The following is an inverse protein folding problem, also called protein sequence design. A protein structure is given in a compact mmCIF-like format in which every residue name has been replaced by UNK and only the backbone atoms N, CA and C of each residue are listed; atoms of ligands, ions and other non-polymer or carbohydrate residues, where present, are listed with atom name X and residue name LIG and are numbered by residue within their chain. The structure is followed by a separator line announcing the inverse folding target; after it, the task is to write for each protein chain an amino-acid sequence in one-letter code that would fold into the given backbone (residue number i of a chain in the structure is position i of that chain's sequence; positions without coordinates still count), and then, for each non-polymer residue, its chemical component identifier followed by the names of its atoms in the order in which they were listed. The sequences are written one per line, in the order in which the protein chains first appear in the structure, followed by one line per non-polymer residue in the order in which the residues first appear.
data_IF_648642080382
#
_entry.id   IF_648642080382
#
_cell.length_a   1.000
_cell.length_b   1.000
_cell.length_c   1.000
_cell.angle_alpha   90.00
_cell.angle_beta   90.00
_cell.angle_gamma   90.00
#
_symmetry.space_group_name_H-M   'P 1'
#
loop_
_entity.id
_entity.type
_entity.pdbx_description
1 polymer ?
#
# COMPACT_ATOMS: atom_id res chain seq x y z
N UNK A 1 44.68 -0.62 1.35
CA UNK A 1 43.49 -0.44 2.00
C UNK A 1 42.70 -2.08 1.25
N UNK A 2 42.69 -3.07 2.24
CA UNK A 2 42.06 -4.16 1.96
C UNK A 2 39.82 -3.79 1.64
N UNK A 3 39.54 -4.18 1.07
CA UNK A 3 37.46 -4.06 1.14
C UNK A 3 37.29 -4.70 2.25
N UNK A 4 36.63 -3.62 3.22
CA UNK A 4 35.92 -4.64 4.11
C UNK A 4 35.08 -6.18 3.54
N UNK A 5 35.31 -7.22 4.28
CA UNK A 5 34.24 -8.17 4.23
C UNK A 5 32.98 -8.21 4.71
N UNK A 6 32.10 -8.12 3.79
CA UNK A 6 30.74 -7.67 3.70
C UNK A 6 30.21 -9.36 3.59
N UNK A 7 30.41 -9.43 4.83
CA UNK A 7 29.60 -11.28 5.24
C UNK A 7 28.33 -10.98 4.58
N UNK A 8 28.14 -12.09 3.73
CA UNK A 8 26.40 -11.91 2.62
C UNK A 8 25.70 -11.86 3.91
N UNK A 9 24.30 -11.33 3.77
CA UNK A 9 23.48 -11.59 4.94
C UNK A 9 22.63 -13.21 4.64
N UNK A 10 22.73 -13.70 5.97
CA UNK A 10 21.90 -14.71 5.72
C UNK A 10 20.31 -14.85 4.62
N UNK A 11 20.73 -15.56 3.56
CA UNK A 11 19.40 -15.54 2.72
C UNK A 11 18.36 -16.49 3.13
N UNK A 12 17.65 -16.70 4.62
CA UNK A 12 16.93 -17.79 4.53
C UNK A 12 15.74 -16.98 4.42
N UNK A 13 15.32 -16.36 3.38
CA UNK A 13 13.93 -15.75 3.60
C UNK A 13 13.43 -16.87 2.77
N UNK A 14 11.95 -17.24 3.39
CA UNK A 14 11.00 -18.09 2.78
C UNK A 14 10.99 -17.82 1.26
N UNK A 15 10.47 -19.54 0.42
CA UNK A 15 10.72 -18.96 -0.68
C UNK A 15 9.01 -17.96 -1.07
N UNK A 16 9.45 -16.91 -1.92
CA UNK A 16 8.61 -16.03 -2.48
C UNK A 16 7.60 -16.62 -3.13
N UNK A 17 5.95 -16.37 -3.32
CA UNK A 17 5.69 -17.08 -3.67
C UNK A 17 5.06 -16.52 -5.30
N UNK A 18 6.01 -17.19 -6.42
CA UNK A 18 6.18 -16.27 -7.64
C UNK A 18 4.40 -16.94 -8.51
N UNK A 19 3.92 -17.10 -7.81
CA UNK A 19 2.59 -16.99 -8.52
C UNK A 19 1.55 -15.93 -8.50
N UNK A 20 0.77 -15.47 -9.01
CA UNK A 20 -0.29 -14.28 -9.27
C UNK A 20 -1.37 -14.65 -8.00
N UNK A 21 -1.73 -13.27 -7.53
CA UNK A 21 -2.30 -13.52 -6.55
C UNK A 21 -4.33 -14.47 -6.56
N UNK A 22 -4.26 -14.97 -5.28
CA UNK A 22 -5.36 -15.96 -5.68
C UNK A 22 -6.48 -15.36 -5.19
N UNK A 23 -7.85 -15.31 -5.75
CA UNK A 23 -9.27 -14.62 -5.53
C UNK A 23 -9.57 -14.94 -3.75
N UNK A 24 -8.56 -16.21 -3.23
CA UNK A 24 -8.83 -16.42 -1.85
C UNK A 24 -7.71 -15.66 -0.86
N UNK A 25 -6.70 -15.04 -1.42
CA UNK A 25 -5.75 -14.45 -0.22
C UNK A 25 -6.66 -12.59 -0.20
N UNK A 26 -6.83 -12.64 -1.73
CA UNK A 26 -7.59 -11.40 -1.66
C UNK A 26 -8.98 -10.98 -0.32
N UNK A 27 -9.34 -12.16 -0.94
CA UNK A 27 -10.54 -11.66 -0.08
C UNK A 27 -10.38 -11.90 1.47
N UNK A 28 -9.20 -12.71 1.91
CA UNK A 28 -8.95 -12.72 3.18
C UNK A 28 -8.08 -11.17 3.72
N UNK A 29 -7.52 -11.01 2.63
CA UNK A 29 -6.62 -9.53 3.07
C UNK A 29 -7.87 -8.33 2.90
N UNK A 30 -9.26 -8.47 2.31
CA UNK A 30 -10.04 -7.40 2.30
C UNK A 30 -10.69 -7.76 3.73
N UNK A 31 -10.94 -9.23 4.34
CA UNK A 31 -11.51 -9.05 5.56
C UNK A 31 -10.85 -8.50 6.49
N UNK A 32 -9.24 -8.70 6.61
CA UNK A 32 -8.12 -8.35 7.90
C UNK A 32 -8.42 -6.40 7.39
N UNK A 33 -8.83 -5.90 6.70
CA UNK A 33 -8.53 -4.41 6.35
C UNK A 33 -9.29 -3.70 8.16
N UNK A 34 -9.05 -2.80 8.53
CA UNK A 34 -9.57 -2.26 9.51
C UNK A 34 -10.32 -1.15 9.49
N UNK A 35 -11.68 -1.09 9.91
CA UNK A 35 -12.53 -0.05 9.69
C UNK A 35 -11.82 0.95 10.15
N UNK A 36 -12.44 2.34 9.49
CA UNK A 36 -11.87 3.44 10.22
C UNK A 36 -11.17 3.91 9.94
N UNK A 37 -9.81 3.40 8.73
CA UNK A 37 -9.09 3.83 8.13
C UNK A 37 -9.68 4.93 7.22
N UNK A 38 -9.11 6.38 7.62
CA UNK A 38 -9.86 7.59 6.95
C UNK A 38 -9.00 7.26 4.89
N UNK A 39 -10.33 7.64 4.70
CA UNK A 39 -10.70 7.83 2.89
C UNK A 39 -10.15 8.74 2.43
N UNK A 40 -9.30 9.12 2.39
CA UNK A 40 -8.18 10.25 2.69
C UNK A 40 -8.00 10.84 0.79
N UNK A 41 -8.09 10.27 -0.02
CA UNK A 41 -7.58 10.44 -1.12
C UNK A 41 -9.41 10.22 -2.43
N UNK A 42 -9.60 8.64 -1.96
CA UNK A 42 -10.44 8.23 -3.16
C UNK A 42 -11.79 8.04 -2.41
N UNK A 43 -12.11 8.56 -1.10
CA UNK A 43 -13.04 8.26 -0.61
C UNK A 43 -13.95 6.92 -0.95
N UNK A 44 -13.10 6.10 -0.80
CA UNK A 44 -13.27 4.47 -0.68
C UNK A 44 -13.36 4.07 0.91
N UNK A 45 -14.22 4.88 1.73
CA UNK A 45 -13.80 3.85 3.17
C UNK A 45 -13.36 2.29 3.19
N UNK A 46 -12.74 1.70 4.19
CA UNK A 46 -12.28 0.27 4.23
C UNK A 46 -13.79 -0.51 4.24
N UNK A 47 -14.93 -0.02 4.58
CA UNK A 47 -16.23 -0.18 4.89
C UNK A 47 -17.08 -0.59 3.53
N UNK A 48 -16.68 0.46 2.20
CA UNK A 48 -16.90 0.43 1.10
C UNK A 48 -16.61 -1.00 0.33
N UNK A 49 -15.43 -1.68 0.51
CA UNK A 49 -14.40 -2.63 0.35
C UNK A 49 -14.81 -4.02 0.42
N UNK A 50 -15.36 -3.64 1.73
CA UNK A 50 -16.29 -4.50 2.69
C UNK A 50 -17.56 -4.75 2.72
N UNK A 51 -18.18 -4.20 1.87
CA UNK A 51 -19.59 -3.78 1.62
C UNK A 51 -19.80 -4.96 0.48
N UNK A 52 -19.32 -5.31 -0.38
CA UNK A 52 -19.40 -6.51 -1.21
C UNK A 52 -18.33 -7.11 -1.48
N UNK A 53 -18.13 -8.18 -0.70
CA UNK A 53 -16.44 -8.95 -0.60
C UNK A 53 -16.41 -9.48 -1.97
N UNK A 54 -17.04 -10.35 -2.55
CA UNK A 54 -17.00 -11.06 -3.46
C UNK A 54 -16.94 -9.97 -4.91
N UNK A 55 -17.67 -9.00 -4.95
CA UNK A 55 -17.62 -8.26 -6.18
C UNK A 55 -16.28 -7.31 -5.97
N UNK A 56 -15.45 -6.87 -5.08
CA UNK A 56 -14.70 -5.84 -4.46
C UNK A 56 -13.39 -6.77 -5.08
N UNK A 57 -13.63 -8.72 -4.29
CA UNK A 57 -12.66 -9.54 -4.37
C UNK A 57 -12.27 -10.17 -6.06
N UNK A 58 -13.50 -9.89 -7.09
CA UNK A 58 -13.66 -9.85 -8.63
C UNK A 58 -12.70 -8.91 -9.42
N UNK A 59 -13.33 -7.62 -8.85
CA UNK A 59 -12.38 -6.26 -9.39
C UNK A 59 -10.80 -6.07 -8.95
N UNK A 60 -10.11 -6.05 -8.00
CA UNK A 60 -9.18 -6.50 -7.46
C UNK A 60 -8.33 -7.30 -7.93
N UNK A 61 -8.75 -8.97 -7.94
CA UNK A 61 -8.19 -9.95 -8.84
C UNK A 61 -8.05 -9.32 -10.18
N UNK A 62 -8.69 -8.61 -11.18
CA UNK A 62 -8.76 -8.29 -12.55
C UNK A 62 -7.22 -7.27 -12.28
N UNK A 63 -7.27 -6.14 -12.00
CA UNK A 63 -6.70 -5.13 -11.55
C UNK A 63 -4.86 -6.05 -10.70
N UNK A 64 -5.22 -6.73 -9.90
CA UNK A 64 -3.54 -7.50 -9.66
C UNK A 64 -3.14 -8.47 -10.84
N UNK A 65 -4.03 -8.90 -11.65
CA UNK A 65 -3.62 -9.99 -12.24
C UNK A 65 -2.48 -8.95 -13.78
N UNK A 66 -3.43 -8.21 -14.17
CA UNK A 66 -2.98 -7.46 -15.28
C UNK A 66 -1.96 -6.70 -14.54
N UNK A 67 -1.65 -6.06 -13.27
CA UNK A 67 -0.35 -5.56 -12.88
C UNK A 67 0.41 -7.00 -12.69
N UNK A 68 0.43 -7.88 -12.44
CA UNK A 68 1.22 -9.01 -12.25
C UNK A 68 1.98 -9.60 -13.95
N UNK A 69 1.16 -9.47 -14.93
CA UNK A 69 1.67 -10.15 -16.03
C UNK A 69 2.34 -8.88 -16.56
N UNK A 70 2.06 -7.85 -16.89
CA UNK A 70 2.76 -6.45 -17.34
C UNK A 70 3.63 -6.44 -16.65
N UNK A 71 4.25 -6.48 -15.76
CA UNK A 71 5.07 -5.94 -14.52
C UNK A 71 4.86 -4.61 -13.96
N UNK A 72 3.77 -3.98 -14.48
CA UNK A 72 3.77 -2.59 -14.73
C UNK A 72 2.75 -2.21 -13.61
N UNK A 73 3.03 -1.29 -12.34
CA UNK A 73 2.05 -0.52 -11.31
C UNK A 73 1.80 0.70 -11.81
N UNK A 74 0.39 0.98 -11.92
CA UNK A 74 0.20 2.50 -12.15
C UNK A 74 0.43 3.64 -11.83
N UNK A 75 1.08 4.34 -12.45
CA UNK A 75 2.14 5.67 -12.52
C UNK A 75 1.25 5.68 -10.89
N UNK A 76 0.09 6.32 -10.35
CA UNK A 76 -0.46 7.33 -9.18
C UNK A 76 -0.17 6.41 -8.15
N UNK A 77 0.83 4.75 -8.30
CA UNK A 77 0.89 4.26 -6.86
C UNK A 77 2.35 4.17 -6.61
N UNK A 78 3.10 5.13 -7.66
CA UNK A 78 4.26 5.47 -7.52
C UNK A 78 4.26 6.70 -6.83
N UNK A 79 3.36 7.28 -7.18
CA UNK A 79 3.48 9.13 -6.40
C UNK A 79 2.55 8.82 -4.83
N UNK A 80 2.95 10.04 -4.32
CA UNK A 80 2.78 9.98 -2.75
C UNK A 80 2.47 11.04 -2.41
N UNK A 81 1.57 12.09 -1.97
CA UNK A 81 1.22 13.39 -1.37
C UNK A 81 1.58 13.61 0.13
N UNK A 82 2.36 14.58 0.11
CA UNK A 82 2.96 14.72 1.44
C UNK A 82 2.07 15.86 2.15
N UNK A 83 1.77 15.54 3.26
CA UNK A 83 0.50 16.37 3.92
C UNK A 83 1.26 16.89 5.13
N UNK A 84 1.51 18.15 5.70
CA UNK A 84 1.55 18.42 6.81
C UNK A 84 0.58 18.55 8.12
N UNK A 85 0.48 18.13 9.02
CA UNK A 85 -0.81 17.92 10.15
C UNK A 85 0.28 18.70 11.20
N UNK A 86 -0.19 20.03 11.83
CA UNK A 86 0.35 20.17 12.52
C UNK A 86 -0.37 19.73 14.11
N UNK A 87 1.42 19.92 15.08
CA UNK A 87 1.59 19.29 16.00
C UNK A 87 1.22 20.59 17.09
N UNK A 88 0.82 19.96 18.12
CA UNK A 88 0.56 21.65 19.49
C UNK A 88 1.60 22.31 19.32
N UNK A 89 1.61 23.66 18.89
CA UNK A 89 2.58 24.39 19.16
C UNK A 89 2.31 25.83 18.03
N UNK A 90 3.14 26.80 18.51
CA UNK A 90 3.40 27.08 16.89
C UNK A 90 3.35 26.75 15.62
N UNK A 91 2.43 26.72 14.68
CA UNK A 91 1.85 26.23 13.57
C UNK A 91 3.50 27.28 12.52
N UNK A 92 3.81 28.11 12.59
CA UNK A 92 4.55 28.86 11.86
C UNK A 92 6.46 27.80 12.02
N UNK A 93 6.39 27.28 12.81
CA UNK A 93 7.82 26.38 13.24
C UNK A 93 7.58 24.92 12.38
N UNK A 94 8.13 25.03 11.44
CA UNK A 94 8.49 23.36 10.50
C UNK A 94 8.65 22.08 11.88
N UNK A 95 9.14 22.19 12.41
CA UNK A 95 9.49 21.48 13.63
C UNK A 95 7.87 20.86 14.30
N UNK A 96 7.64 22.11 14.58
CA UNK A 96 5.53 21.45 15.42
C UNK A 96 5.07 21.01 14.20
N UNK A 97 5.16 20.68 12.95
CA UNK A 97 4.76 19.48 12.39
C UNK A 97 4.92 18.52 12.29
N UNK A 98 3.85 17.40 11.56
CA UNK A 98 4.02 15.69 11.32
C UNK A 98 3.99 16.06 9.65
N UNK A 99 4.59 15.45 9.13
CA UNK A 99 4.43 14.74 7.80
C UNK A 99 4.03 13.52 7.74
N UNK A 100 2.72 13.23 6.79
CA UNK A 100 1.98 12.19 6.68
C UNK A 100 2.19 12.07 4.90
N UNK A 101 2.63 10.59 4.76
CA UNK A 101 2.31 10.46 3.58
C UNK A 101 1.22 9.78 2.71
N UNK A 102 0.22 10.30 1.71
CA UNK A 102 -0.51 9.89 1.18
C UNK A 102 -0.06 9.26 -0.18
N UNK A 103 -0.65 7.72 -0.41
CA UNK A 103 -0.74 6.99 -1.87
C UNK A 103 -1.03 7.99 -2.92
N UNK A 104 -1.21 8.53 -4.18
CA UNK A 104 -2.01 8.21 -5.10
C UNK A 104 -2.87 7.51 -5.67
N UNK A 105 -3.49 7.61 -6.69
CA UNK A 105 -4.94 7.12 -6.77
C UNK A 105 -4.83 6.71 -8.57
N UNK A 106 -4.93 5.58 -9.30
CA UNK A 106 -4.86 5.71 -10.44
C UNK A 106 -6.47 6.13 -11.19
N UNK A 107 -6.47 7.13 -12.45
CA UNK A 107 -7.26 7.76 -12.67
C UNK A 107 -8.47 6.68 -13.51
#
# INVERSE_FOLDING_TARGET
MNPPDIEAAPTDLPPLDINPPTTEQIRMAIRQIKFGMAAILDNIPAEALKSDIEETTNMLHLVLENIWEEEQVPMDWKEGYIIKIPKKGDVSKCENSRGITLLSVPE
#
